data_IF_419308546929
#
_entry.id   IF_419308546929
#
_cell.length_a   1.000
_cell.length_b   1.000
_cell.length_c   1.000
_cell.angle_alpha   90.00
_cell.angle_beta   90.00
_cell.angle_gamma   90.00
#
_symmetry.space_group_name_H-M   'P 1'
#
loop_
_entity.id
_entity.type
_entity.pdbx_description
1 polymer ?
#
# COMPACT_ATOMS: atom_id res chain seq x y z
N UNK A 1 -7.51 29.67 17.28
CA UNK A 1 -8.47 28.41 17.54
C UNK A 1 -8.92 27.83 16.31
N UNK A 2 -9.42 28.52 15.42
CA UNK A 2 -10.07 27.94 14.11
C UNK A 2 -9.60 27.16 13.39
N UNK A 3 -8.17 27.42 12.93
CA UNK A 3 -6.80 26.84 12.00
C UNK A 3 -6.80 25.55 12.31
N UNK A 4 -6.67 24.92 13.29
CA UNK A 4 -6.39 23.47 14.02
C UNK A 4 -7.47 22.66 13.54
N UNK A 5 -8.88 22.84 13.72
CA UNK A 5 -9.69 22.30 13.52
C UNK A 5 -10.17 21.93 11.58
N UNK A 6 -9.72 22.82 10.93
CA UNK A 6 -10.12 22.61 9.44
C UNK A 6 -8.65 21.31 9.22
N UNK A 7 -7.38 21.79 9.72
CA UNK A 7 -6.12 20.97 9.56
C UNK A 7 -6.60 19.56 9.91
N UNK A 8 -6.96 19.07 10.82
CA UNK A 8 -7.29 17.83 11.20
C UNK A 8 -8.38 17.35 10.86
N UNK A 9 -9.67 17.88 9.97
CA UNK A 9 -10.62 17.07 9.13
C UNK A 9 -9.77 16.55 7.87
N UNK A 10 -8.65 17.73 7.50
CA UNK A 10 -7.56 17.37 6.25
C UNK A 10 -6.96 16.19 6.60
N UNK A 11 -6.34 15.77 7.66
CA UNK A 11 -5.38 15.16 7.94
C UNK A 11 -6.57 13.61 8.39
N UNK A 12 -7.76 13.45 8.39
CA UNK A 12 -8.74 12.57 8.73
C UNK A 12 -8.64 11.70 7.03
N UNK A 13 -8.99 13.37 6.21
CA UNK A 13 -9.73 12.84 5.09
C UNK A 13 -8.57 12.58 4.16
N UNK A 14 -6.90 13.12 4.69
CA UNK A 14 -5.83 11.81 3.91
C UNK A 14 -5.85 10.70 4.74
N UNK A 15 -5.80 10.80 5.44
CA UNK A 15 -5.69 9.15 6.06
C UNK A 15 -6.56 8.06 5.47
N UNK A 16 -7.97 8.72 5.38
CA UNK A 16 -8.88 7.82 4.46
C UNK A 16 -8.69 7.22 3.19
N UNK A 17 -8.00 8.54 2.49
CA UNK A 17 -7.87 8.19 0.93
C UNK A 17 -6.27 7.44 0.87
N UNK A 18 -5.53 7.30 1.68
CA UNK A 18 -4.59 6.62 2.29
C UNK A 18 -5.03 4.86 2.38
N UNK A 19 -5.98 4.75 3.12
CA UNK A 19 -6.66 3.34 3.45
C UNK A 19 -6.52 2.72 1.92
N UNK A 20 -7.66 3.75 1.25
CA UNK A 20 -8.19 3.34 0.03
C UNK A 20 -6.99 2.98 -1.14
N UNK A 21 -5.89 3.65 -1.15
CA UNK A 21 -4.54 3.76 -1.85
C UNK A 21 -4.33 2.15 -1.25
N UNK A 22 -4.11 1.77 -0.57
CA UNK A 22 -3.45 0.60 0.56
C UNK A 22 -4.47 -0.74 0.06
N UNK A 23 -6.01 -0.54 0.07
CA UNK A 23 -6.47 -1.63 -0.46
C UNK A 23 -6.17 -2.10 -1.83
N UNK A 24 -6.22 -0.94 -2.59
CA UNK A 24 -6.14 -1.21 -4.22
C UNK A 24 -4.48 -1.46 -4.37
N UNK A 25 -3.74 -0.81 -3.87
CA UNK A 25 -2.55 -1.73 -3.87
C UNK A 25 -2.64 -3.18 -3.38
N UNK A 26 -3.06 -4.03 -2.45
CA UNK A 26 -3.85 -5.17 -2.07
C UNK A 26 -4.11 -6.00 -2.98
N UNK A 27 -5.10 -5.18 -4.09
CA UNK A 27 -5.99 -5.59 -4.46
C UNK A 27 -5.18 -6.06 -6.12
N UNK A 28 -4.24 -5.58 -6.25
CA UNK A 28 -3.15 -5.65 -7.57
C UNK A 28 -2.35 -6.61 -7.53
N UNK A 29 -1.85 -6.36 -5.80
CA UNK A 29 -0.85 -7.61 -5.48
C UNK A 29 -1.46 -9.38 -5.47
N UNK A 30 -2.90 -9.03 -5.20
CA UNK A 30 -3.42 -10.42 -4.92
C UNK A 30 -3.67 -11.04 -6.43
N UNK A 31 -4.09 -10.15 -7.68
CA UNK A 31 -4.20 -10.30 -8.90
C UNK A 31 -2.61 -10.84 -9.58
N UNK A 32 -1.93 -10.09 -9.35
CA UNK A 32 -0.76 -10.56 -9.66
C UNK A 32 -0.07 -12.11 -8.87
N UNK A 33 -0.49 -12.28 -7.66
CA UNK A 33 -0.13 -13.48 -7.42
C UNK A 33 -0.95 -15.07 -8.42
N UNK A 34 -2.01 -14.26 -8.55
CA UNK A 34 -3.17 -15.38 -8.99
C UNK A 34 -2.32 -15.54 -10.53
N UNK A 35 -1.73 -14.51 -11.23
CA UNK A 35 -1.01 -14.76 -12.50
C UNK A 35 -0.34 -15.26 -12.38
N UNK A 36 0.60 -15.19 -11.07
CA UNK A 36 1.88 -15.96 -10.91
C UNK A 36 1.92 -17.57 -10.61
N UNK A 37 0.89 -18.08 -10.18
CA UNK A 37 0.22 -19.30 -9.47
C UNK A 37 -0.38 -20.02 -10.82
N UNK A 38 -1.05 -19.47 -11.93
CA UNK A 38 -1.35 -20.39 -13.16
C UNK A 38 -0.25 -20.35 -13.62
N UNK A 39 0.74 -19.13 -14.26
CA UNK A 39 1.83 -19.71 -14.95
C UNK A 39 2.91 -20.05 -14.53
N UNK A 40 3.02 -20.57 -13.41
CA UNK A 40 4.18 -21.30 -12.52
C UNK A 40 4.09 -22.99 -13.53
N UNK A 41 3.30 -23.33 -14.09
CA UNK A 41 3.18 -24.55 -15.02
C UNK A 41 4.09 -24.60 -16.05
N UNK A 42 4.10 -23.59 -17.08
CA UNK A 42 4.40 -23.21 -18.54
C UNK A 42 5.95 -22.57 -18.42
N UNK A 43 5.87 -22.04 -17.43
CA UNK A 43 7.25 -21.37 -17.68
C UNK A 43 8.89 -21.50 -17.02
N UNK A 44 8.82 -23.08 -16.96
CA UNK A 44 10.15 -23.71 -16.41
C UNK A 44 11.30 -23.65 -17.54
N UNK A 45 11.20 -22.88 -18.40
CA UNK A 45 12.25 -23.02 -19.58
C UNK A 45 13.13 -21.99 -19.98
N UNK A 46 12.55 -20.46 -19.65
CA UNK A 46 13.23 -19.84 -20.33
C UNK A 46 13.31 -17.98 -19.21
N UNK A 47 13.18 -18.21 -17.88
CA UNK A 47 13.07 -16.72 -17.68
C UNK A 47 13.83 -16.53 -16.09
N UNK A 48 15.29 -17.26 -16.28
CA UNK A 48 16.52 -17.16 -15.30
C UNK A 48 16.44 -16.04 -14.65
N UNK A 49 16.74 -14.22 -15.71
CA UNK A 49 17.33 -13.56 -15.16
C UNK A 49 16.51 -12.25 -15.25
N UNK A 50 15.27 -12.77 -15.35
CA UNK A 50 14.22 -11.40 -15.35
C UNK A 50 13.04 -11.88 -13.71
N UNK A 51 13.07 -13.26 -13.16
CA UNK A 51 12.49 -13.45 -11.87
C UNK A 51 13.25 -12.63 -10.97
N UNK A 52 14.46 -12.51 -11.00
CA UNK A 52 15.59 -11.59 -9.60
C UNK A 52 14.91 -10.18 -9.57
N UNK A 53 14.57 -9.44 -10.45
CA UNK A 53 14.07 -8.08 -10.77
C UNK A 53 12.38 -7.99 -9.99
N UNK A 54 11.65 -8.79 -11.12
CA UNK A 54 10.27 -9.43 -10.45
C UNK A 54 10.23 -9.70 -9.24
N UNK A 55 11.30 -10.03 -8.26
CA UNK A 55 11.26 -10.14 -6.91
C UNK A 55 11.19 -9.18 -6.05
N UNK A 56 12.42 -8.90 -6.11
CA UNK A 56 12.53 -7.08 -5.55
C UNK A 56 11.47 -6.60 -5.57
N UNK A 57 10.44 -6.19 -6.76
CA UNK A 57 9.64 -5.22 -7.20
C UNK A 57 8.83 -5.91 -6.23
N UNK A 58 8.73 -7.40 -5.96
CA UNK A 58 7.42 -7.53 -5.40
C UNK A 58 7.43 -7.09 -4.04
N UNK A 59 8.77 -7.51 -3.46
CA UNK A 59 9.10 -7.30 -1.86
C UNK A 59 9.04 -5.52 -1.43
N UNK A 60 9.51 -4.58 -2.53
CA UNK A 60 9.43 -3.48 -2.83
C UNK A 60 7.46 -2.90 -2.63
N UNK A 61 6.89 -3.58 -3.26
CA UNK A 61 5.16 -3.16 -3.32
C UNK A 61 4.92 -3.72 -1.86
N UNK A 62 5.33 -4.57 -1.49
CA UNK A 62 4.63 -4.95 0.18
C UNK A 62 5.35 -4.23 1.29
N UNK A 63 6.30 -3.92 1.17
CA UNK A 63 7.20 -2.72 1.82
C UNK A 63 6.38 -1.28 2.01
N UNK A 64 6.46 -0.94 0.53
CA UNK A 64 5.26 0.30 0.61
C UNK A 64 4.09 0.17 0.73
N UNK A 65 3.11 -1.10 0.70
CA UNK A 65 2.13 -0.93 1.53
C UNK A 65 1.67 -0.92 2.55
N UNK A 66 2.75 -1.65 3.83
CA UNK A 66 3.10 -1.54 4.82
C UNK A 66 3.47 0.04 5.29
N UNK A 67 4.11 0.66 4.82
CA UNK A 67 4.20 2.21 4.71
C UNK A 67 3.01 2.52 4.59
N UNK A 68 2.30 2.39 3.61
CA UNK A 68 0.95 3.32 3.66
C UNK A 68 0.18 3.25 4.31
N UNK A 69 0.27 1.74 5.34
CA UNK A 69 -0.62 1.37 6.31
C UNK A 69 -0.07 1.96 7.58
N UNK A 70 1.10 2.19 7.97
CA UNK A 70 2.14 2.94 9.18
C UNK A 70 1.02 4.54 9.14
N UNK A 71 1.50 5.10 8.20
CA UNK A 71 1.68 6.58 7.51
C UNK A 71 -0.28 6.98 8.20
N UNK A 72 -0.85 5.91 7.45
CA UNK A 72 -2.43 5.88 7.26
C UNK A 72 -3.13 6.41 9.09
N UNK A 73 -2.19 4.94 10.09
CA UNK A 73 -2.79 4.77 11.45
C UNK A 73 -1.98 5.96 12.19
N UNK A 74 -0.63 6.58 11.74
CA UNK A 74 0.02 7.85 12.37
C UNK A 74 -0.80 9.07 12.29
N UNK A 75 -1.09 9.06 10.67
CA UNK A 75 -1.99 10.22 10.63
C UNK A 75 -3.43 10.64 11.05
N UNK A 76 -3.82 9.57 11.62
CA UNK A 76 -5.36 8.99 12.21
C UNK A 76 -5.14 9.40 13.70
N UNK A 77 -3.92 9.07 14.14
CA UNK A 77 -3.97 9.13 15.51
C UNK A 77 -3.30 10.83 15.47
N UNK A 78 -2.92 11.29 15.25
CA UNK A 78 -2.39 13.00 14.58
C UNK A 78 -3.90 13.25 14.31
N UNK A 79 -4.28 13.68 14.37
CA UNK A 79 -6.06 14.04 13.42
C UNK A 79 -6.33 13.99 14.70
N UNK A 80 -7.06 12.47 15.64
CA UNK A 80 -7.86 12.46 16.83
C UNK A 80 -6.89 13.41 17.75
N UNK A 81 -5.90 13.47 18.38
CA UNK A 81 -5.21 14.18 18.78
C UNK A 81 -5.19 15.91 18.90
N UNK A 82 -5.84 16.51 17.67
CA UNK A 82 -5.96 17.76 16.81
C UNK A 82 -6.72 18.27 16.95
N UNK A 83 -7.75 17.70 17.23
CA UNK A 83 -9.33 17.48 17.33
C UNK A 83 -10.28 17.56 18.82
N UNK A 84 -9.11 16.96 20.05
CA UNK A 84 -9.17 16.76 21.29
C UNK A 84 -8.93 18.18 21.70
#
# INVERSE_FOLDING_TARGET
>A
MILSKNLAYILLAVGIVLMFVGIFLTYILLKVKSFKNANKNNFNIVAKQTKEFKIWQHYAFIALMFLVYVCAIVLICLALQTVS
#
